data_IF_700802896580
#
_entry.id   IF_700802896580
#
_cell.length_a   1.000
_cell.length_b   1.000
_cell.length_c   1.000
_cell.angle_alpha   90.00
_cell.angle_beta   90.00
_cell.angle_gamma   90.00
#
_symmetry.space_group_name_H-M   'P 1'
#
loop_
_entity.id
_entity.type
_entity.pdbx_description
1 polymer ?
#
# COMPACT_ATOMS: atom_id res chain seq x y z
N UNK A 1 -41.21 -18.26 -25.56
CA UNK A 1 -42.61 -17.90 -25.50
C UNK A 1 -42.44 -15.82 -26.06
N UNK A 2 -43.06 -15.71 -26.77
CA UNK A 2 -42.82 -14.17 -27.63
C UNK A 2 -44.22 -13.15 -27.39
N UNK A 3 -44.10 -12.22 -26.74
CA UNK A 3 -44.43 -10.86 -26.46
C UNK A 3 -43.87 -9.63 -27.27
N UNK A 4 -44.44 -9.15 -27.76
CA UNK A 4 -44.99 -7.99 -28.58
C UNK A 4 -45.12 -7.02 -28.06
N UNK A 5 -44.72 -6.16 -29.48
CA UNK A 5 -45.09 -4.62 -29.28
C UNK A 5 -46.22 -3.86 -29.02
N UNK A 6 -46.80 -2.80 -28.06
CA UNK A 6 -47.41 -1.71 -27.90
C UNK A 6 -46.99 -0.32 -28.10
N UNK A 7 -47.38 -0.02 -29.50
CA UNK A 7 -46.93 1.32 -29.41
C UNK A 7 -48.39 2.58 -29.19
N UNK A 8 -48.09 3.65 -28.80
CA UNK A 8 -49.17 4.58 -28.59
C UNK A 8 -48.55 6.09 -29.49
N UNK A 9 -48.62 6.83 -30.47
CA UNK A 9 -49.25 7.84 -30.95
C UNK A 9 -48.53 9.27 -30.60
N UNK A 10 -48.75 10.14 -31.12
CA UNK A 10 -48.00 11.51 -30.94
C UNK A 10 -49.48 12.03 -30.96
N UNK A 11 -49.00 13.55 -30.09
CA UNK A 11 -50.06 14.29 -30.09
C UNK A 11 -49.44 15.78 -29.92
N UNK A 12 -49.34 16.51 -31.23
CA UNK A 12 -48.75 18.04 -31.56
C UNK A 12 -49.91 18.77 -30.82
N UNK A 13 -48.96 20.05 -29.59
CA UNK A 13 -49.62 20.73 -29.68
C UNK A 13 -48.47 22.09 -30.19
N UNK A 14 -49.14 23.02 -31.06
CA UNK A 14 -48.17 24.31 -31.53
C UNK A 14 -48.66 25.43 -30.08
N UNK A 15 -47.64 26.11 -29.55
CA UNK A 15 -47.94 27.35 -28.36
C UNK A 15 -46.57 28.43 -28.49
N UNK A 16 -47.30 29.61 -29.49
CA UNK A 16 -46.38 30.61 -29.68
C UNK A 16 -44.97 31.03 -28.75
N UNK A 17 -44.42 31.86 -29.47
CA UNK A 17 -43.24 32.67 -29.25
C UNK A 17 -43.50 33.31 -27.94
N UNK A 18 -42.32 33.59 -27.02
CA UNK A 18 -41.82 34.59 -26.55
C UNK A 18 -40.12 34.66 -26.00
N UNK A 19 -39.53 35.57 -26.97
CA UNK A 19 -38.14 35.64 -27.20
C UNK A 19 -38.09 37.10 -25.77
N UNK A 20 -37.17 36.25 -24.71
CA UNK A 20 -36.53 36.89 -23.65
C UNK A 20 -34.74 36.34 -23.95
N UNK A 21 -34.45 37.50 -24.16
CA UNK A 21 -32.72 37.29 -24.24
C UNK A 21 -32.56 37.10 -22.51
N UNK A 22 -32.01 36.01 -21.68
CA UNK A 22 -31.17 36.40 -21.17
C UNK A 22 -29.64 35.74 -21.62
N UNK A 23 -28.85 36.69 -21.04
CA UNK A 23 -27.51 36.87 -21.10
C UNK A 23 -26.70 35.91 -20.14
N UNK A 24 -26.40 34.84 -20.76
CA UNK A 24 -25.76 33.91 -20.45
C UNK A 24 -24.23 34.34 -19.86
N UNK A 25 -23.90 34.90 -18.41
CA UNK A 25 -22.87 34.70 -18.27
C UNK A 25 -22.27 33.41 -17.81
N UNK A 26 -20.99 33.23 -18.65
CA UNK A 26 -20.37 31.79 -19.18
C UNK A 26 -19.49 31.48 -17.80
N UNK A 27 -19.72 31.13 -16.41
CA UNK A 27 -18.69 30.91 -15.53
C UNK A 27 -17.86 29.47 -16.23
N UNK A 28 -17.19 29.85 -16.99
CA UNK A 28 -15.81 29.11 -17.25
C UNK A 28 -15.41 28.85 -15.47
N UNK A 29 -15.13 27.12 -15.35
CA UNK A 29 -14.66 26.40 -14.12
C UNK A 29 -13.10 27.08 -14.24
N UNK A 30 -12.61 27.25 -12.98
CA UNK A 30 -11.19 27.65 -13.13
C UNK A 30 -10.58 26.31 -13.17
N UNK A 31 -9.62 26.13 -13.94
CA UNK A 31 -8.54 25.22 -13.97
C UNK A 31 -7.56 24.91 -12.89
N UNK A 32 -7.57 23.79 -12.10
CA UNK A 32 -6.79 23.54 -10.37
C UNK A 32 -5.57 24.27 -11.13
N UNK A 33 -5.00 25.28 -10.48
CA UNK A 33 -3.42 25.89 -10.39
C UNK A 33 -2.64 24.75 -10.52
N UNK A 34 -1.71 24.20 -11.25
CA UNK A 34 -0.34 23.90 -11.24
C UNK A 34 0.32 23.85 -9.85
N UNK A 35 -0.01 23.19 -9.02
CA UNK A 35 1.01 23.42 -8.17
C UNK A 35 2.69 23.69 -8.67
N UNK A 36 3.10 24.70 -8.38
CA UNK A 36 4.53 25.04 -9.00
C UNK A 36 5.43 24.10 -7.89
N UNK A 37 6.78 23.14 -8.20
CA UNK A 37 7.33 22.91 -7.67
C UNK A 37 7.97 23.46 -6.52
N UNK A 38 7.62 23.24 -5.37
CA UNK A 38 8.12 23.59 -4.16
C UNK A 38 10.09 23.30 -4.18
N UNK A 39 10.31 24.26 -4.50
CA UNK A 39 12.51 24.56 -4.37
C UNK A 39 12.12 25.03 -3.22
N UNK A 40 12.23 24.62 -2.17
CA UNK A 40 12.91 24.44 -0.75
C UNK A 40 14.05 24.00 -0.68
N UNK A 41 15.19 23.83 0.20
CA UNK A 41 15.94 23.03 0.27
C UNK A 41 15.54 22.28 0.73
N UNK A 42 16.49 20.50 -0.16
CA UNK A 42 15.97 19.71 0.76
C UNK A 42 16.21 19.35 1.62
N UNK A 43 15.40 18.34 2.74
CA UNK A 43 16.18 18.76 4.28
C UNK A 43 17.11 17.53 4.02
N UNK A 44 18.21 17.56 4.62
CA UNK A 44 19.22 16.79 4.79
C UNK A 44 18.93 15.26 6.01
N UNK A 45 18.53 14.47 5.12
CA UNK A 45 18.14 12.60 5.31
C UNK A 45 18.03 12.33 4.36
N UNK A 46 18.02 11.40 4.58
CA UNK A 46 17.57 9.82 3.59
C UNK A 46 16.70 9.25 4.73
N UNK A 47 15.24 8.06 3.55
CA UNK A 47 14.20 7.42 4.44
C UNK A 47 14.70 5.81 3.37
N UNK A 48 14.03 4.55 4.04
CA UNK A 48 14.39 3.86 3.59
C UNK A 48 13.52 2.83 3.72
N UNK A 49 12.69 2.61 2.74
CA UNK A 49 11.32 1.95 2.55
C UNK A 49 11.64 0.76 2.11
N UNK A 50 10.89 -0.32 3.28
CA UNK A 50 11.00 -1.92 3.24
C UNK A 50 9.52 -2.25 3.24
N UNK A 51 9.55 -3.65 2.49
CA UNK A 51 8.25 -4.39 2.93
C UNK A 51 8.19 -5.11 1.15
N UNK A 52 6.70 -4.79 1.24
CA UNK A 52 5.49 -5.59 -0.40
C UNK A 52 5.34 -5.01 -0.90
N UNK A 53 4.12 -5.56 -2.25
CA UNK A 53 3.62 -4.66 -2.90
C UNK A 53 2.81 -3.77 -2.33
N UNK A 54 2.08 -3.44 -0.86
CA UNK A 54 1.84 -2.09 -0.49
C UNK A 54 3.09 -0.66 -0.52
N UNK A 55 3.85 -1.25 0.03
CA UNK A 55 5.34 -0.29 -0.14
C UNK A 55 5.73 -0.07 -1.22
N UNK A 56 5.86 -0.96 -2.40
CA UNK A 56 5.74 -0.70 -3.60
C UNK A 56 5.33 0.13 -4.53
N UNK A 57 3.91 0.57 -3.89
CA UNK A 57 2.93 0.89 -4.53
C UNK A 57 2.17 0.32 -5.88
N UNK A 58 2.11 -1.07 -5.93
CA UNK A 58 1.77 -1.69 -6.72
C UNK A 58 0.27 -1.78 -7.61
N UNK A 59 0.63 -1.86 -8.61
CA UNK A 59 -0.95 -1.51 -9.77
C UNK A 59 -0.58 -2.93 -10.33
N UNK A 60 -1.66 -3.40 -10.74
CA UNK A 60 -2.10 -4.67 -11.33
C UNK A 60 -1.89 -4.00 -12.68
N UNK A 61 -1.74 -5.59 -13.80
CA UNK A 61 -1.94 -5.02 -15.28
C UNK A 61 -3.25 -4.88 -15.76
N UNK A 62 -4.15 -5.44 -14.79
CA UNK A 62 -5.92 -5.00 -15.43
C UNK A 62 -6.05 -3.66 -15.21
N UNK A 63 -5.53 -2.92 -14.35
CA UNK A 63 -5.82 -1.44 -13.98
C UNK A 63 -5.67 -0.23 -15.21
N UNK A 64 -6.90 0.50 -15.35
CA UNK A 64 -6.65 1.54 -16.57
C UNK A 64 -6.59 2.96 -15.59
N UNK A 65 -5.61 3.74 -16.29
CA UNK A 65 -4.57 3.30 -17.22
C UNK A 65 -3.31 1.64 -16.76
N UNK A 66 -2.93 1.10 -17.49
CA UNK A 66 -2.39 0.06 -17.38
C UNK A 66 -1.14 0.77 -16.79
N UNK A 67 -0.46 0.03 -15.77
CA UNK A 67 1.59 1.04 -15.59
C UNK A 67 2.45 -0.01 -16.62
N UNK A 68 3.08 1.36 -16.61
CA UNK A 68 4.79 0.46 -17.69
C UNK A 68 5.44 -0.54 -16.80
N UNK A 69 5.78 -1.54 -16.76
CA UNK A 69 6.14 -2.51 -15.73
C UNK A 69 7.43 -2.42 -15.99
N UNK A 70 8.15 -1.95 -17.36
CA UNK A 70 9.91 -1.69 -17.24
C UNK A 70 10.18 -0.26 -16.63
N UNK A 71 9.08 0.98 -16.15
CA UNK A 71 9.19 2.04 -15.56
C UNK A 71 8.96 1.65 -13.92
N UNK A 72 9.85 1.87 -12.60
CA UNK A 72 9.57 1.38 -11.66
C UNK A 72 8.70 3.14 -11.32
N UNK A 73 8.88 4.10 -11.64
CA UNK A 73 8.50 5.34 -11.58
C UNK A 73 6.70 5.08 -12.21
N UNK A 74 6.17 3.96 -12.75
CA UNK A 74 4.55 3.85 -12.58
C UNK A 74 4.09 3.77 -11.63
N UNK A 75 4.87 2.86 -10.58
CA UNK A 75 4.37 2.51 -9.40
C UNK A 75 4.96 3.56 -7.97
N UNK A 76 3.75 4.29 -7.59
CA UNK A 76 3.82 5.38 -6.50
C UNK A 76 2.85 4.98 -5.62
N UNK A 77 3.97 4.25 -4.53
CA UNK A 77 3.20 4.01 -3.24
C UNK A 77 3.12 5.26 -1.93
N UNK A 78 2.87 4.41 -0.47
CA UNK A 78 2.68 5.44 -0.02
C UNK A 78 4.37 6.24 0.80
N UNK A 79 5.38 5.76 0.08
CA UNK A 79 7.09 5.70 0.61
C UNK A 79 7.15 6.90 0.02
N UNK A 80 6.78 7.27 -1.28
CA UNK A 80 7.13 8.56 -2.29
C UNK A 80 6.46 9.54 -1.86
N UNK A 81 5.07 9.12 -1.12
CA UNK A 81 3.95 10.31 -0.87
C UNK A 81 4.74 10.90 0.41
N UNK A 82 5.26 10.38 1.57
CA UNK A 82 5.53 10.40 2.60
C UNK A 82 6.93 11.27 2.55
N UNK A 83 7.63 10.84 1.24
CA UNK A 83 9.22 11.04 1.06
C UNK A 83 8.86 13.15 0.29
N UNK A 84 8.05 13.11 -0.42
CA UNK A 84 7.61 14.59 -0.56
C UNK A 84 7.50 15.23 0.42
N UNK A 85 6.16 14.50 1.37
CA UNK A 85 5.65 15.25 2.02
C UNK A 85 6.63 15.85 3.64
N UNK A 86 7.64 15.03 4.12
CA UNK A 86 9.12 15.53 4.58
C UNK A 86 10.17 15.89 4.17
N UNK A 87 9.96 16.15 2.44
CA UNK A 87 11.00 16.48 1.80
C UNK A 87 12.68 15.52 2.18
N UNK A 88 12.33 14.33 2.47
CA UNK A 88 13.57 13.72 2.15
C UNK A 88 13.36 12.80 1.08
N UNK A 89 14.66 12.08 1.07
CA UNK A 89 15.16 11.10 -0.14
C UNK A 89 14.58 9.89 0.21
N UNK A 90 13.73 8.81 -0.67
CA UNK A 90 13.59 7.68 -0.38
C UNK A 90 14.41 6.78 -0.85
N UNK A 91 14.71 5.89 -0.67
CA UNK A 91 15.35 4.72 -1.14
C UNK A 91 14.07 3.27 -0.95
N UNK A 92 13.33 3.18 -2.12
CA UNK A 92 12.13 1.64 -1.36
C UNK A 92 12.29 0.35 -2.21
N UNK A 93 12.88 0.02 -1.31
CA UNK A 93 13.81 -1.65 -1.70
C UNK A 93 12.50 -2.37 -1.57
N UNK A 94 11.39 -2.21 -1.51
CA UNK A 94 9.96 -2.94 -1.42
C UNK A 94 9.89 -3.98 -2.52
N UNK A 95 9.47 -5.24 -2.65
CA UNK A 95 9.10 -6.20 -3.62
C UNK A 95 7.78 -6.35 -3.72
N UNK A 96 6.87 -6.24 -4.80
CA UNK A 96 5.56 -6.91 -4.85
C UNK A 96 5.63 -8.42 -4.52
N UNK A 97 5.11 -9.26 -3.20
CA UNK A 97 4.98 -10.89 -2.97
C UNK A 97 5.45 -10.68 -2.18
N UNK A 98 6.38 -10.01 -1.61
CA UNK A 98 7.76 -10.15 -0.74
C UNK A 98 7.39 -11.27 1.03
N UNK A 99 7.30 -12.08 1.66
CA UNK A 99 6.98 -12.53 2.82
C UNK A 99 7.90 -12.21 3.60
N UNK A 100 7.79 -12.30 5.06
CA UNK A 100 8.90 -12.33 6.07
C UNK A 100 10.13 -13.42 5.50
N UNK A 101 9.80 -14.35 5.52
CA UNK A 101 10.99 -15.45 5.41
C UNK A 101 11.82 -15.07 4.25
N UNK A 102 11.37 -14.33 2.84
CA UNK A 102 12.44 -14.57 1.68
C UNK A 102 12.66 -13.30 1.89
N UNK A 103 12.19 -12.37 2.82
CA UNK A 103 13.00 -10.89 3.25
C UNK A 103 14.34 -11.49 3.62
N UNK A 104 14.32 -12.24 4.49
CA UNK A 104 15.88 -12.46 5.18
C UNK A 104 16.35 -13.81 4.42
N UNK A 105 16.03 -14.26 4.07
CA UNK A 105 16.78 -15.81 3.38
C UNK A 105 16.51 -15.85 1.62
N UNK A 106 17.45 -16.06 1.51
CA UNK A 106 17.48 -16.35 -0.21
C UNK A 106 16.56 -17.52 -0.88
N UNK A 107 16.36 -17.25 -1.65
CA UNK A 107 15.32 -19.05 -1.86
C UNK A 107 14.22 -18.98 -0.84
N UNK A 108 13.66 -18.31 -0.17
CA UNK A 108 12.71 -18.78 0.81
C UNK A 108 11.67 -17.98 -0.31
N UNK A 109 10.67 -19.05 0.22
CA UNK A 109 9.64 -18.79 -0.72
C UNK A 109 8.58 -17.77 -0.52
N UNK A 110 8.62 -16.36 -1.51
CA UNK A 110 7.59 -15.40 -1.82
C UNK A 110 6.04 -15.96 -2.53
N UNK A 111 5.40 -14.24 -2.16
CA UNK A 111 3.91 -14.50 -2.91
C UNK A 111 4.59 -13.89 -4.21
N UNK A 112 5.22 -14.09 -4.71
CA UNK A 112 5.59 -12.72 -6.25
C UNK A 112 6.57 -12.65 -6.21
N UNK A 113 7.24 -12.12 -4.92
CA UNK A 113 8.83 -11.37 -5.60
C UNK A 113 9.69 -11.89 -6.18
N UNK A 114 10.31 -13.10 -5.58
CA UNK A 114 11.21 -14.15 -6.59
C UNK A 114 10.44 -15.20 -7.45
N UNK A 115 9.55 -15.87 -6.53
CA UNK A 115 9.24 -17.27 -7.39
C UNK A 115 7.86 -16.76 -6.23
N UNK A 116 6.36 -17.71 -6.57
CA UNK A 116 5.35 -18.21 -6.24
C UNK A 116 5.01 -19.39 -6.06
N UNK A 117 3.88 -19.83 -5.79
CA UNK A 117 3.33 -21.05 -5.45
C UNK A 117 3.10 -21.65 -7.06
N UNK A 118 3.84 -22.54 -7.80
CA UNK A 118 3.32 -23.03 -8.76
C UNK A 118 4.24 -22.23 -10.10
N UNK A 119 4.99 -21.37 -9.68
CA UNK A 119 5.43 -20.49 -10.67
C UNK A 119 6.75 -20.61 -10.24
N UNK A 120 8.37 -20.30 -11.18
CA UNK A 120 9.70 -20.58 -11.15
C UNK A 120 10.18 -19.10 -10.97
N UNK A 121 9.30 -18.28 -11.60
CA UNK A 121 9.65 -16.60 -12.16
C UNK A 121 8.81 -15.77 -11.18
N UNK A 122 8.92 -14.69 -10.37
CA UNK A 122 8.67 -13.70 -9.79
C UNK A 122 8.93 -12.56 -10.04
N UNK A 123 8.40 -11.20 -9.26
CA UNK A 123 7.96 -9.75 -10.38
C UNK A 123 9.84 -9.12 -9.83
N UNK A 124 10.80 -9.60 -9.50
CA UNK A 124 12.05 -9.13 -9.88
C UNK A 124 12.91 -9.64 -10.69
N UNK A 125 12.27 -10.51 -10.98
CA UNK A 125 13.18 -11.81 -12.25
C UNK A 125 12.80 -10.91 -13.60
N UNK A 126 11.57 -10.31 -13.80
CA UNK A 126 10.62 -9.66 -14.87
C UNK A 126 10.80 -8.51 -15.12
N UNK A 127 10.68 -7.44 -14.05
CA UNK A 127 10.32 -5.87 -13.65
C UNK A 127 12.00 -5.66 -12.75
N UNK A 128 12.04 -4.43 -13.23
CA UNK A 128 12.55 -3.19 -12.30
C UNK A 128 12.32 -3.27 -10.72
N UNK A 129 12.82 -3.44 -10.15
CA UNK A 129 12.20 -2.77 -8.85
C UNK A 129 12.89 -0.66 -8.74
N UNK A 130 11.85 -0.38 -7.46
CA UNK A 130 12.40 1.17 -7.49
C UNK A 130 14.00 1.32 -7.00
N UNK A 131 14.61 0.17 -6.62
CA UNK A 131 15.96 0.29 -6.29
C UNK A 131 16.86 -1.44 -6.69
N UNK A 132 18.09 -1.45 -7.29
CA UNK A 132 18.40 -2.36 -8.25
C UNK A 132 18.93 -3.28 -6.75
N UNK A 133 18.92 -4.41 -6.16
CA UNK A 133 19.90 -4.86 -5.39
C UNK A 133 20.08 -6.35 -6.07
N UNK A 134 21.04 -7.49 -5.04
CA UNK A 134 21.35 -8.51 -5.22
C UNK A 134 21.08 -9.13 -3.96
N UNK A 135 20.60 -10.51 -3.67
CA UNK A 135 19.94 -11.04 -2.58
C UNK A 135 18.84 -10.24 -1.63
N UNK A 136 18.76 -10.59 -0.62
CA UNK A 136 17.58 -10.21 -0.08
C UNK A 136 17.37 -9.30 0.63
N UNK A 137 15.88 -8.51 0.86
CA UNK A 137 15.76 -7.00 0.76
C UNK A 137 16.86 -7.21 2.25
N UNK A 138 16.62 -7.54 3.31
CA UNK A 138 17.36 -7.42 4.48
C UNK A 138 18.96 -6.97 4.45
N UNK A 139 19.49 -7.90 3.41
CA UNK A 139 20.88 -7.39 3.06
C UNK A 139 21.31 -6.04 2.31
N UNK A 140 20.60 -5.64 1.37
CA UNK A 140 19.99 -4.35 1.39
C UNK A 140 20.11 -3.29 2.19
N UNK A 141 18.95 -3.41 3.22
CA UNK A 141 18.63 -2.57 4.34
C UNK A 141 20.01 -2.62 5.06
N UNK A 142 20.78 -3.40 5.22
CA UNK A 142 22.49 -3.63 6.13
C UNK A 142 23.40 -3.03 5.84
N UNK A 143 22.98 -2.88 3.90
CA UNK A 143 24.65 -2.02 3.48
C UNK A 143 23.97 -0.81 3.19
N UNK A 144 22.38 -0.24 2.83
CA UNK A 144 21.83 0.91 2.87
C UNK A 144 21.97 1.61 4.47
N UNK A 145 21.80 1.16 5.33
CA UNK A 145 22.26 1.87 6.61
C UNK A 145 23.53 1.83 6.82
N UNK A 146 24.01 1.16 6.40
CA UNK A 146 25.51 0.97 6.83
C UNK A 146 26.42 2.55 6.31
N UNK A 147 26.05 3.05 5.16
CA UNK A 147 26.52 4.18 4.31
C UNK A 147 25.72 5.71 4.81
N UNK A 148 24.36 4.94 4.75
CA UNK A 148 23.82 6.42 5.24
C UNK A 148 23.03 6.56 6.40
N UNK A 149 24.06 6.99 6.91
CA UNK A 149 23.99 7.33 8.74
C UNK A 149 23.22 8.41 8.92
N UNK A 150 22.67 9.09 8.19
CA UNK A 150 21.71 10.10 8.04
C UNK A 150 20.46 9.69 7.77
N UNK A 151 20.34 8.43 7.88
CA UNK A 151 18.30 7.93 8.06
C UNK A 151 17.81 8.25 8.51
N UNK A 152 16.90 9.06 8.43
CA UNK A 152 15.97 9.75 9.47
C UNK A 152 14.58 8.66 10.03
N UNK A 153 14.61 8.12 8.91
CA UNK A 153 12.98 7.27 8.76
C UNK A 153 13.90 5.61 8.13
N UNK A 154 12.92 4.69 8.71
CA UNK A 154 12.75 3.04 7.68
C UNK A 154 11.27 2.96 8.14
N UNK A 155 10.70 2.58 7.34
CA UNK A 155 9.10 1.80 7.03
C UNK A 155 9.33 0.40 6.83
N UNK A 156 8.51 -0.16 7.53
CA UNK A 156 8.27 -1.50 6.71
C UNK A 156 6.90 -1.85 6.99
N UNK A 157 6.42 -2.50 5.99
CA UNK A 157 5.08 -2.56 5.68
C UNK A 157 5.39 -4.98 5.17
N UNK A 158 5.10 -5.44 5.93
CA UNK A 158 5.47 -6.80 5.41
C UNK A 158 4.56 -7.90 6.34
N UNK A 159 3.77 -8.81 5.52
CA UNK A 159 3.27 -9.67 6.78
C UNK A 159 2.04 -10.58 5.66
N UNK A 160 1.53 -9.89 5.36
CA UNK A 160 0.29 -10.12 4.24
C UNK A 160 0.29 -11.13 3.24
N UNK A 161 1.57 -11.30 2.60
CA UNK A 161 1.85 -12.29 1.62
C UNK A 161 2.39 -13.63 2.60
N UNK A 162 2.45 -13.65 3.46
CA UNK A 162 2.84 -14.99 4.75
C UNK A 162 1.48 -15.47 4.65
N UNK A 163 0.41 -14.68 5.59
CA UNK A 163 -0.63 -15.24 5.04
C UNK A 163 -1.63 -15.75 3.79
N UNK A 164 -1.24 -14.97 3.22
CA UNK A 164 -1.84 -15.76 1.38
C UNK A 164 -1.09 -16.78 1.24
N UNK A 165 0.39 -16.83 1.14
CA UNK A 165 0.70 -17.92 0.89
C UNK A 165 0.55 -19.17 1.62
N UNK A 166 0.13 -19.33 2.50
CA UNK A 166 -0.11 -20.06 3.96
C UNK A 166 -2.21 -20.30 3.14
N UNK A 167 -2.45 -19.57 2.83
CA UNK A 167 -3.85 -19.74 1.97
C UNK A 167 -3.80 -20.48 0.76
N UNK A 168 -2.98 -20.09 -0.12
CA UNK A 168 -2.36 -21.17 -1.15
C UNK A 168 -2.61 -22.11 -1.02
N UNK A 169 -1.10 -22.47 -0.06
CA UNK A 169 -0.40 -23.93 0.49
C UNK A 169 -1.25 -25.03 0.58
N UNK A 170 -1.95 -24.45 1.34
CA UNK A 170 -2.53 -25.27 2.65
C UNK A 170 -4.79 -25.80 2.12
N UNK A 171 -4.68 -26.79 2.46
CA UNK A 171 -5.75 -27.65 1.68
C UNK A 171 -7.17 -27.01 1.42
N UNK A 172 -7.55 -26.30 3.42
CA UNK A 172 -8.43 -25.37 3.71
C UNK A 172 -8.03 -24.15 3.61
N UNK A 173 -7.70 -23.75 2.99
CA UNK A 173 -6.85 -22.07 2.70
C UNK A 173 -6.87 -21.63 3.94
N UNK A 174 -5.82 -22.05 4.87
CA UNK A 174 -5.45 -21.39 5.97
C UNK A 174 -6.85 -21.28 7.06
N UNK A 175 -7.24 -22.11 7.05
CA UNK A 175 -8.76 -21.42 7.70
C UNK A 175 -8.62 -22.60 9.25
N UNK A 176 -7.88 -23.06 9.63
CA UNK A 176 -7.89 -23.69 10.78
C UNK A 176 -7.38 -22.61 12.13
N UNK A 177 -7.50 -22.48 12.73
CA UNK A 177 -7.09 -21.57 14.11
C UNK A 177 -5.25 -21.99 14.24
N UNK A 178 -5.39 -23.26 13.91
CA UNK A 178 -3.44 -23.79 14.30
C UNK A 178 -2.74 -23.64 13.21
N UNK A 179 -2.86 -23.47 12.05
CA UNK A 179 -2.31 -23.04 10.71
C UNK A 179 -2.19 -21.25 10.87
N UNK A 180 -3.62 -20.40 11.20
CA UNK A 180 -3.21 -19.07 11.53
C UNK A 180 -2.35 -18.70 12.36
N UNK A 181 -2.34 -19.64 13.91
CA UNK A 181 -1.23 -19.20 15.03
C UNK A 181 0.11 -19.50 14.38
N UNK A 182 0.34 -20.57 13.43
CA UNK A 182 1.48 -21.21 12.75
C UNK A 182 2.51 -19.94 12.21
N UNK A 183 1.70 -19.60 11.17
CA UNK A 183 1.97 -18.41 10.11
C UNK A 183 2.13 -16.93 11.23
N UNK A 184 1.02 -16.57 12.17
CA UNK A 184 1.50 -15.82 12.79
C UNK A 184 2.96 -15.45 14.11
N UNK A 185 3.12 -16.57 13.94
CA UNK A 185 4.13 -16.78 14.94
C UNK A 185 5.32 -16.75 13.78
N UNK A 186 5.41 -17.52 12.74
CA UNK A 186 6.67 -17.28 11.73
C UNK A 186 6.81 -16.02 11.71
N UNK A 187 5.43 -15.08 11.85
CA UNK A 187 5.75 -13.16 11.04
C UNK A 187 6.42 -13.18 12.43
N UNK A 188 6.07 -13.19 13.42
CA UNK A 188 7.00 -12.45 14.60
C UNK A 188 8.10 -12.57 14.73
N UNK A 189 8.89 -14.35 14.45
CA UNK A 189 9.92 -14.53 14.60
C UNK A 189 10.89 -14.00 13.76
N UNK A 190 10.19 -13.82 12.08
CA UNK A 190 11.11 -13.68 11.47
C UNK A 190 10.88 -11.55 11.26
N UNK A 191 10.29 -11.20 11.96
CA UNK A 191 9.95 -9.96 12.10
C UNK A 191 11.19 -9.55 13.58
N UNK A 192 11.10 -10.01 14.42
CA UNK A 192 12.19 -10.60 15.38
C UNK A 192 13.56 -10.04 14.88
N UNK A 193 13.69 -11.59 14.16
CA UNK A 193 15.06 -10.92 13.37
C UNK A 193 15.43 -9.81 12.46
N UNK A 194 14.79 -9.68 11.67
CA UNK A 194 14.66 -8.42 10.55
C UNK A 194 14.90 -7.02 11.76
N UNK A 195 14.62 -7.17 12.67
CA UNK A 195 14.38 -5.73 13.83
C UNK A 195 15.60 -5.49 14.41
N UNK A 196 16.05 -6.99 14.68
CA UNK A 196 17.26 -6.97 15.65
C UNK A 196 18.47 -6.67 14.55
N UNK A 197 18.55 -7.23 13.32
CA UNK A 197 19.70 -6.84 12.12
C UNK A 197 19.16 -5.39 12.37
N UNK A 198 17.96 -4.89 12.15
CA UNK A 198 18.44 -3.60 11.77
C UNK A 198 18.82 -2.29 13.43
N UNK A 199 18.68 -3.08 13.82
CA UNK A 199 19.03 -2.43 15.22
C UNK A 199 20.22 -2.66 16.10
N UNK A 200 20.70 -4.26 16.32
CA UNK A 200 22.02 -4.46 16.68
C UNK A 200 22.77 -4.57 15.59
N UNK A 201 22.55 -4.95 14.53
CA UNK A 201 23.80 -5.07 13.79
C UNK A 201 23.93 -3.41 12.42
N UNK A 202 23.27 -3.35 12.14
CA UNK A 202 23.25 -2.23 11.23
C UNK A 202 23.16 -0.45 12.56
N UNK A 203 23.38 -0.50 13.25
CA UNK A 203 23.07 0.06 14.68
C UNK A 203 22.19 1.30 14.42
N UNK A 204 21.03 1.06 13.60
CA UNK A 204 20.02 2.11 13.68
C UNK A 204 19.10 2.12 14.66
N UNK A 205 19.37 3.70 14.87
CA UNK A 205 18.65 4.26 16.03
C UNK A 205 17.44 5.47 16.02
N UNK A 206 17.46 5.32 14.51
CA UNK A 206 16.67 6.07 13.85
C UNK A 206 14.78 5.76 14.17
N UNK A 207 14.20 6.91 13.71
CA UNK A 207 12.96 6.62 13.65
C UNK A 207 12.52 5.31 12.49
N UNK A 208 12.36 4.44 13.39
CA UNK A 208 11.46 2.57 12.71
C UNK A 208 9.81 2.41 12.92
N UNK A 209 9.23 2.39 11.75
CA UNK A 209 7.99 2.76 11.74
C UNK A 209 7.49 1.38 11.13
N UNK A 210 6.46 0.08 11.48
CA UNK A 210 6.06 -0.39 10.99
C UNK A 210 4.48 0.07 10.62
N UNK A 211 3.67 -0.06 8.97
CA UNK A 211 2.76 0.34 9.05
C UNK A 211 2.38 -1.25 8.72
N UNK A 212 0.64 -1.15 9.65
CA UNK A 212 -0.51 -2.39 9.69
C UNK A 212 -1.08 -2.11 8.42
N UNK A 213 -1.91 -3.33 8.07
CA UNK A 213 -2.43 -3.36 6.92
C UNK A 213 -4.14 -3.31 7.06
N UNK A 214 -4.53 -2.68 6.31
CA UNK A 214 -6.16 -2.21 6.21
C UNK A 214 -6.75 -3.66 5.74
N UNK A 215 -8.72 -3.71 6.30
CA UNK A 215 -9.02 -4.43 5.50
C UNK A 215 -9.74 -4.53 4.42
N UNK A 216 -9.95 -5.39 3.57
CA UNK A 216 -10.58 -5.20 2.24
C UNK A 216 -11.66 -5.33 2.49
N UNK A 217 -12.88 -5.51 3.56
CA UNK A 217 -14.10 -5.57 4.15
C UNK A 217 -14.59 -4.97 5.68
N UNK A 218 -14.40 -3.91 6.27
CA UNK A 218 -15.00 -3.70 7.37
C UNK A 218 -16.29 -4.09 7.84
N UNK A 219 -16.76 -4.38 6.56
CA UNK A 219 -18.34 -5.14 7.42
C UNK A 219 -18.19 -6.47 7.46
N UNK A 220 -17.02 -7.20 7.11
CA UNK A 220 -17.02 -8.30 7.16
C UNK A 220 -16.12 -9.05 8.30
N UNK A 221 -17.02 -9.38 9.64
CA UNK A 221 -16.44 -9.59 11.22
C UNK A 221 -15.15 -10.66 11.06
N UNK A 222 -14.98 -11.92 9.76
CA UNK A 222 -13.73 -12.29 9.85
C UNK A 222 -12.59 -11.93 9.16
N UNK A 223 -12.78 -10.70 8.35
CA UNK A 223 -11.77 -10.29 7.52
C UNK A 223 -11.13 -9.38 8.35
N UNK A 224 -11.94 -8.49 9.08
CA UNK A 224 -11.92 -7.64 10.06
C UNK A 224 -10.75 -8.24 11.20
N UNK A 225 -11.33 -9.16 12.18
CA UNK A 225 -10.81 -10.47 12.78
C UNK A 225 -9.20 -10.95 12.27
N UNK A 226 -8.90 -11.63 11.14
CA UNK A 226 -7.64 -11.78 10.38
C UNK A 226 -6.97 -10.70 10.38
N UNK A 227 -7.41 -9.42 10.29
CA UNK A 227 -6.54 -8.41 9.26
C UNK A 227 -5.94 -7.95 11.38
N UNK A 228 -6.81 -7.80 11.65
CA UNK A 228 -6.47 -7.20 13.28
C UNK A 228 -5.49 -8.25 13.63
N UNK A 229 -5.53 -9.53 13.64
CA UNK A 229 -4.36 -10.71 14.48
C UNK A 229 -3.21 -10.52 13.68
N UNK A 230 -3.10 -10.05 12.65
CA UNK A 230 -2.00 -9.48 11.49
C UNK A 230 -1.20 -8.35 12.18
N UNK A 231 -2.18 -7.51 12.46
CA UNK A 231 -1.68 -6.13 12.87
C UNK A 231 -1.04 -6.17 13.82
N UNK A 232 -1.55 -6.77 14.74
CA UNK A 232 -1.63 -7.49 16.30
C UNK A 232 -0.16 -7.79 16.45
N UNK A 233 0.19 -8.90 15.60
CA UNK A 233 1.37 -9.78 15.32
C UNK A 233 2.64 -8.79 15.14
N UNK A 234 2.35 -7.38 14.12
CA UNK A 234 3.33 -6.95 13.55
C UNK A 234 3.59 -5.64 14.68
N UNK A 235 2.50 -5.15 15.26
CA UNK A 235 2.59 -4.45 16.20
C UNK A 235 3.68 -4.66 17.48
N UNK A 236 3.42 -5.92 18.04
CA UNK A 236 3.56 -6.28 19.47
C UNK A 236 5.56 -6.48 19.33
N UNK A 237 5.43 -7.07 18.02
CA UNK A 237 7.09 -7.07 17.87
C UNK A 237 8.05 -5.72 17.05
N UNK A 238 7.09 -4.82 16.58
CA UNK A 238 7.40 -3.31 16.12
C UNK A 238 7.93 -2.87 17.44
N UNK A 239 6.82 -2.63 18.97
CA UNK A 239 7.45 -2.08 19.71
C UNK A 239 8.21 -2.09 20.74
N UNK A 240 8.49 -3.64 20.95
CA UNK A 240 9.34 -4.58 21.49
C UNK A 240 10.90 -3.83 21.12
N UNK A 241 11.10 -3.37 19.94
CA UNK A 241 12.24 -2.56 19.35
C UNK A 241 12.43 -1.50 19.42
N UNK A 242 11.44 -0.59 19.91
CA UNK A 242 11.31 0.47 19.99
C UNK A 242 10.86 1.46 18.96
N UNK A 243 10.36 0.90 17.92
CA UNK A 243 9.42 0.95 16.83
C UNK A 243 8.39 1.86 17.18
N UNK A 244 7.61 2.10 16.17
CA UNK A 244 6.37 2.94 15.84
C UNK A 244 5.36 2.43 15.25
N UNK A 245 3.98 2.22 15.38
CA UNK A 245 3.01 1.99 14.51
C UNK A 245 2.28 2.31 14.21
N UNK A 246 2.52 2.82 12.28
CA UNK A 246 0.92 3.91 11.84
C UNK A 246 0.01 2.99 11.21
N UNK A 247 -1.22 3.49 11.91
CA UNK A 247 -1.99 2.62 11.59
C UNK A 247 -3.15 2.83 10.39
N UNK A 248 -2.88 1.66 9.55
CA UNK A 248 -3.56 2.09 8.00
C UNK A 248 -4.54 1.00 8.18
N UNK A 249 -5.16 0.30 9.25
CA UNK A 249 -6.18 -0.34 9.37
C UNK A 249 -6.98 0.86 9.97
N UNK A 250 -6.55 1.61 10.96
CA UNK A 250 -8.28 2.77 11.10
C UNK A 250 -8.20 3.59 9.58
N UNK A 251 -6.81 4.16 9.31
CA UNK A 251 -6.80 5.03 8.19
C UNK A 251 -7.75 4.56 7.18
N UNK A 252 -8.31 3.31 7.00
CA UNK A 252 -8.93 2.82 5.69
C UNK A 252 -10.04 2.49 6.05
N UNK A 253 -10.46 2.43 7.71
CA UNK A 253 -12.42 2.57 8.39
C UNK A 253 -13.05 3.53 7.92
N UNK A 254 -12.31 4.86 9.11
CA UNK A 254 -12.87 5.86 8.85
C UNK A 254 -13.59 5.86 7.33
N UNK A 255 -12.77 6.50 6.41
CA UNK A 255 -13.15 6.38 5.20
C UNK A 255 -14.28 5.68 4.47
N UNK A 256 -13.47 4.36 5.04
CA UNK A 256 -14.55 3.42 4.46
C UNK A 256 -16.30 3.45 5.16
N UNK A 257 -16.53 3.79 6.38
CA UNK A 257 -17.90 3.43 7.05
C UNK A 257 -18.94 3.83 6.69
N UNK A 258 -18.78 5.28 5.42
CA UNK A 258 -19.57 6.24 5.16
C UNK A 258 -20.16 5.48 3.51
N UNK A 259 -19.55 4.18 3.15
CA UNK A 259 -19.90 3.17 2.10
C UNK A 259 -19.69 1.63 2.42
N UNK A 260 -20.60 1.88 3.53
CA UNK A 260 -20.77 0.29 4.35
C UNK A 260 -19.47 -0.78 4.89
N UNK A 261 -18.39 0.20 5.27
CA UNK A 261 -17.42 -0.67 5.80
C UNK A 261 -16.68 -1.04 4.15
N UNK A 262 -16.23 -0.66 3.06
CA UNK A 262 -16.52 -1.41 1.90
C UNK A 262 -15.25 -0.17 1.84
N UNK A 263 -13.91 -0.39 1.72
CA UNK A 263 -12.95 0.40 0.94
C UNK A 263 -12.78 0.51 -0.74
N UNK A 264 -13.37 -0.67 -0.88
CA UNK A 264 -13.25 0.09 -2.72
C UNK A 264 -14.62 0.89 -2.83
N UNK A 265 -15.69 0.52 -2.33
CA UNK A 265 -16.79 1.72 -3.00
C UNK A 265 -16.40 3.13 -2.21
N UNK A 266 -14.91 3.34 -1.29
CA UNK A 266 -14.72 4.17 -0.88
C UNK A 266 -14.19 5.08 -1.57
N UNK A 267 -13.44 4.32 -2.58
CA UNK A 267 -12.34 4.40 -3.99
C UNK A 267 -10.87 4.13 -3.10
N UNK A 268 -10.66 3.66 -1.88
CA UNK A 268 -9.50 3.39 -1.33
C UNK A 268 -8.66 2.48 -2.08
N UNK A 269 -9.32 1.34 -2.99
CA UNK A 269 -8.59 0.42 -3.61
C UNK A 269 -8.51 0.47 -4.90
N UNK A 270 -7.68 0.38 -5.83
CA UNK A 270 -7.75 0.05 -7.03
C UNK A 270 -9.20 -0.53 -8.19
N UNK A 271 -9.63 0.19 -9.02
CA UNK A 271 -10.91 -0.07 -9.11
C UNK A 271 -10.32 -0.82 -10.51
N UNK A 272 -10.96 -2.30 -10.90
CA UNK A 272 -10.65 -2.93 -12.04
C UNK A 272 -11.93 -2.04 -13.16
N UNK A 273 -11.41 -2.37 -14.59
CA UNK A 273 -12.81 -2.36 -16.27
C UNK A 273 -13.98 -3.07 -15.32
N UNK A 274 -14.11 -4.35 -14.99
CA UNK A 274 -15.04 -5.32 -14.18
C UNK A 274 -16.15 -4.42 -13.70
N UNK A 275 -15.23 -3.08 -12.55
CA UNK A 275 -16.15 -3.50 -11.39
C UNK A 275 -15.51 -3.15 -9.99
N UNK A 276 -15.16 -4.40 -10.23
CA UNK A 276 -14.38 -5.23 -8.75
C UNK A 276 -13.11 -4.64 -8.61
N UNK A 277 -12.56 -4.43 -7.41
CA UNK A 277 -11.32 -3.87 -6.76
C UNK A 277 -10.43 -5.10 -6.78
N UNK A 278 -9.36 -4.77 -7.08
CA UNK A 278 -8.06 -5.15 -6.14
C UNK A 278 -7.61 -4.33 -5.20
N UNK A 279 -7.20 -5.89 -4.80
CA UNK A 279 -6.23 -5.77 -3.15
C UNK A 279 -5.56 -4.57 -2.72
N UNK A 280 -4.74 -3.80 -3.78
CA UNK A 280 -3.62 -2.98 -3.42
C UNK A 280 -4.46 -1.42 -3.58
N UNK A 281 -3.81 -0.39 -2.32
CA UNK A 281 -4.28 0.76 -2.81
C UNK A 281 -4.41 1.16 -3.54
N UNK A 282 -5.70 2.58 -4.05
CA UNK A 282 -5.35 3.64 -4.99
C UNK A 282 -4.25 4.54 -4.56
N UNK A 283 -4.00 5.57 -5.71
CA UNK A 283 -3.69 6.77 -5.21
C UNK A 283 -4.30 7.51 -3.91
N UNK A 284 -5.23 7.32 -3.58
CA UNK A 284 -6.06 7.63 -2.48
C UNK A 284 -6.19 7.11 -0.99
N UNK A 285 -5.85 6.08 -1.74
CA UNK A 285 -5.65 5.04 -0.77
C UNK A 285 -4.06 5.15 0.01
N UNK A 286 -2.75 5.20 -0.92
CA UNK A 286 -1.87 5.24 -0.73
C UNK A 286 -1.72 6.64 0.45
N UNK A 287 -2.26 8.03 -0.19
CA UNK A 287 -1.76 8.68 0.70
C UNK A 287 -2.56 9.12 1.85
N UNK A 288 -3.55 8.19 2.43
CA UNK A 288 -3.81 7.70 3.56
C UNK A 288 -3.43 7.14 4.27
N UNK A 289 -2.77 6.02 3.83
CA UNK A 289 -1.45 5.09 4.45
C UNK A 289 0.22 6.16 4.53
N UNK A 290 0.14 7.11 3.58
CA UNK A 290 1.35 8.16 4.16
C UNK A 290 1.08 8.65 4.87
N UNK A 291 -0.46 9.47 5.17
CA UNK A 291 -0.88 10.56 6.17
C UNK A 291 -0.82 9.32 7.73
N UNK A 292 -1.13 8.10 7.73
CA UNK A 292 -0.71 7.75 9.02
C UNK A 292 1.22 7.30 9.15
N UNK A 293 1.74 7.20 8.48
CA UNK A 293 3.32 7.25 8.77
C UNK A 293 3.32 8.80 9.14
N UNK A 294 3.54 9.86 8.53
CA UNK A 294 3.72 11.23 8.81
C UNK A 294 3.22 11.86 9.85
N UNK A 295 2.09 11.36 10.90
CA UNK A 295 1.64 11.43 11.75
C UNK A 295 2.50 10.87 13.11
N UNK A 296 2.96 9.50 12.81
CA UNK A 296 4.16 8.97 13.76
C UNK A 296 5.32 9.77 13.22
N UNK A 297 5.63 10.06 12.90
CA UNK A 297 7.13 10.54 12.46
C UNK A 297 7.03 12.24 12.85
N UNK A 298 6.02 12.87 12.13
CA UNK A 298 5.56 13.93 12.64
C UNK A 298 5.63 14.63 14.70
N UNK A 299 5.16 13.58 15.14
CA UNK A 299 5.29 13.54 16.77
C UNK A 299 6.83 13.49 17.43
N UNK A 300 7.86 13.69 16.71
CA UNK A 300 8.65 13.64 17.16
C UNK A 300 9.86 14.76 16.61
N UNK A 301 9.49 15.61 16.05
CA UNK A 301 9.89 16.79 15.32
C UNK A 301 10.45 17.31 16.79
N UNK A 302 11.17 17.18 17.22
CA UNK A 302 11.41 18.55 18.34
C UNK A 302 12.12 19.42 17.76
N UNK A 303 11.14 20.54 18.63
CA UNK A 303 11.42 21.96 17.95
C UNK A 303 12.99 22.02 18.94
N UNK A 304 13.89 22.36 17.96
CA UNK A 304 15.26 22.68 17.93
C UNK A 304 14.96 24.63 18.95
#
# INVERSE_FOLDING_TARGET
MRYQAGGVRRLIGIGLAGTAMVAAASLMPALPASAAPVTGPAANGTYLALGDSVAFGYVPPQAVPAPNYSDPRSFVGYPENVARALRIRVSNASCPGETTASFLVPGALSNGCENSPGSSTGYRTQFPLHVQYRGTQMQYALKYLAVHRHTRLVTINIGANDVFLCQETTADACASAAEVQAVLQEIQANLTTIYTKIRDVAHYHGLLVALTYYSLSYSDPAQVAGTEALNSAIASVTEKFGGKVADGFAAFEGPSAAFGGSPCAAGLLIKLPDGTCNIHPSPAGHLLLAKAIEDVAGARAPQA
#
